data_IF_756807404230
#
_entry.id   IF_756807404230
#
_cell.length_a   1.000
_cell.length_b   1.000
_cell.length_c   1.000
_cell.angle_alpha   90.00
_cell.angle_beta   90.00
_cell.angle_gamma   90.00
#
_symmetry.space_group_name_H-M   'P 1'
#
loop_
_entity.id
_entity.type
_entity.pdbx_description
1 polymer ?
#
# COMPACT_ATOMS: atom_id res chain seq x y z
N UNK A 1 -15.12 19.52 13.05
CA UNK A 1 -13.82 19.85 13.31
C UNK A 1 -13.54 19.62 14.86
N UNK A 2 -13.44 18.10 15.37
CA UNK A 2 -13.83 17.78 16.08
C UNK A 2 -12.10 17.00 16.79
N UNK A 3 -11.40 17.47 17.52
CA UNK A 3 -9.72 17.50 18.15
C UNK A 3 -9.00 16.24 17.26
N UNK A 4 -8.52 17.16 16.35
CA UNK A 4 -7.37 16.40 15.46
C UNK A 4 -6.20 16.71 16.67
N UNK A 5 -5.40 15.89 17.39
CA UNK A 5 -4.55 16.31 18.36
C UNK A 5 -3.13 16.17 16.92
N UNK A 6 -2.45 17.55 16.30
CA UNK A 6 -1.10 17.48 16.07
C UNK A 6 -0.22 17.54 17.29
N UNK A 7 0.49 16.15 16.75
CA UNK A 7 1.97 15.85 17.69
C UNK A 7 3.13 16.18 16.69
N UNK A 8 3.65 17.04 17.12
CA UNK A 8 5.45 16.66 15.85
C UNK A 8 6.35 16.06 16.88
N UNK A 9 6.91 14.64 16.86
CA UNK A 9 8.31 14.31 17.18
C UNK A 9 9.20 14.96 16.46
N UNK A 10 9.96 15.99 16.79
CA UNK A 10 10.98 16.67 16.30
C UNK A 10 12.04 15.99 17.06
N UNK A 11 12.32 14.44 16.26
CA UNK A 11 13.78 14.22 16.32
C UNK A 11 15.00 15.80 16.94
N UNK A 12 14.95 16.39 17.80
CA UNK A 12 15.73 17.09 18.52
C UNK A 12 17.71 16.30 18.61
N UNK A 13 18.05 17.08 16.96
CA UNK A 13 19.48 16.92 17.29
C UNK A 13 20.67 16.45 16.06
N UNK A 14 21.01 17.01 15.44
CA UNK A 14 22.37 16.65 14.74
C UNK A 14 21.93 15.85 13.52
N UNK A 15 22.46 15.93 12.49
CA UNK A 15 22.67 14.66 11.15
C UNK A 15 22.89 13.67 11.15
N UNK A 16 23.89 13.01 12.26
CA UNK A 16 23.78 12.21 12.92
C UNK A 16 22.91 11.09 13.45
N UNK A 17 21.91 12.15 13.88
CA UNK A 17 20.36 10.56 14.16
C UNK A 17 19.40 10.61 13.07
N UNK A 18 19.32 11.05 11.84
CA UNK A 18 18.85 11.25 10.92
C UNK A 18 19.76 10.18 10.43
N UNK A 19 20.56 9.96 9.79
CA UNK A 19 21.63 8.67 8.88
C UNK A 19 21.14 7.58 9.75
N UNK A 20 20.96 7.55 11.51
CA UNK A 20 20.80 6.13 12.14
C UNK A 20 19.43 5.62 11.77
N UNK A 21 18.56 6.96 11.97
CA UNK A 21 16.89 6.31 11.53
C UNK A 21 17.07 6.29 10.23
N UNK A 22 17.68 6.44 9.37
CA UNK A 22 17.58 6.18 7.75
C UNK A 22 18.18 4.68 7.84
N UNK A 23 19.64 4.44 8.87
CA UNK A 23 20.13 3.31 8.44
C UNK A 23 18.81 2.28 9.29
N UNK A 24 18.57 2.48 10.08
CA UNK A 24 17.81 1.72 10.88
C UNK A 24 16.12 0.84 10.39
N UNK A 25 15.79 2.31 9.37
CA UNK A 25 14.97 2.14 8.32
C UNK A 25 15.03 0.84 7.40
N UNK A 26 15.93 1.27 6.82
CA UNK A 26 16.68 0.34 5.54
C UNK A 26 16.92 -1.33 6.31
N UNK A 27 17.69 -1.58 7.33
CA UNK A 27 17.96 -2.78 7.82
C UNK A 27 16.66 -3.47 8.43
N UNK A 28 15.80 -2.02 8.96
CA UNK A 28 14.50 -3.25 9.24
C UNK A 28 13.75 -3.97 8.13
N UNK A 29 13.67 -3.39 6.89
CA UNK A 29 13.39 -3.66 5.68
C UNK A 29 13.61 -4.82 5.05
N UNK A 30 15.40 -4.76 5.30
CA UNK A 30 16.27 -5.81 5.05
C UNK A 30 15.88 -7.06 5.55
N UNK A 31 15.45 -6.79 6.88
CA UNK A 31 15.45 -8.23 7.65
C UNK A 31 13.93 -8.71 7.93
N UNK A 32 12.76 -8.16 7.01
CA UNK A 32 12.21 -7.98 6.69
C UNK A 32 11.52 -8.76 5.85
N UNK A 33 12.80 -8.75 4.56
CA UNK A 33 12.69 -9.01 3.24
C UNK A 33 13.60 -10.54 3.17
N UNK A 34 14.33 -10.82 4.14
CA UNK A 34 15.22 -11.83 4.27
C UNK A 34 14.35 -13.34 4.88
N UNK A 35 14.15 -14.45 3.40
CA UNK A 35 13.91 -15.11 3.94
C UNK A 35 14.32 -16.29 4.62
N UNK A 36 15.81 -15.91 4.94
CA UNK A 36 16.53 -16.92 5.68
C UNK A 36 16.28 -16.91 7.33
N UNK A 37 15.51 -15.81 7.58
CA UNK A 37 15.27 -15.96 9.45
C UNK A 37 14.27 -17.07 9.64
N UNK A 38 13.49 -17.49 8.64
CA UNK A 38 12.45 -18.42 9.07
C UNK A 38 12.60 -19.68 8.78
N UNK A 39 13.94 -20.41 8.10
CA UNK A 39 14.16 -21.79 8.00
C UNK A 39 13.99 -22.98 8.54
N UNK A 40 14.47 -22.10 9.99
CA UNK A 40 14.68 -23.55 11.23
C UNK A 40 13.58 -23.68 12.11
N UNK A 41 12.53 -23.25 11.88
CA UNK A 41 11.44 -23.58 13.09
C UNK A 41 10.08 -24.51 12.83
N UNK A 42 10.22 -25.48 13.28
CA UNK A 42 9.28 -26.69 13.84
C UNK A 42 7.80 -26.65 13.36
N UNK A 43 6.80 -27.46 12.69
CA UNK A 43 5.46 -26.86 12.34
C UNK A 43 5.19 -27.42 13.95
N UNK A 44 5.39 -27.14 14.84
CA UNK A 44 4.33 -27.73 15.89
C UNK A 44 4.56 -26.65 17.05
N UNK A 45 4.10 -25.46 17.09
CA UNK A 45 3.59 -24.74 18.20
C UNK A 45 2.87 -23.34 18.14
N UNK A 46 1.98 -23.61 18.95
CA UNK A 46 1.69 -21.86 18.54
C UNK A 46 1.97 -20.73 18.56
N UNK A 47 2.61 -20.15 17.21
CA UNK A 47 3.42 -19.22 16.89
C UNK A 47 3.71 -18.11 17.78
N UNK A 48 4.73 -18.37 18.22
CA UNK A 48 5.23 -17.53 19.17
C UNK A 48 5.74 -16.20 18.21
N UNK A 49 5.21 -14.76 18.60
CA UNK A 49 5.34 -14.04 18.21
C UNK A 49 6.80 -13.61 17.89
N UNK A 50 7.23 -13.35 17.27
CA UNK A 50 8.88 -12.85 16.68
C UNK A 50 9.01 -11.73 17.62
N UNK A 51 9.74 -11.38 18.46
CA UNK A 51 10.39 -9.92 18.79
C UNK A 51 11.70 -9.75 18.25
N UNK A 52 11.04 -8.51 17.23
CA UNK A 52 12.58 -7.79 16.39
C UNK A 52 12.74 -6.56 17.19
N UNK A 53 14.03 -6.47 17.38
CA UNK A 53 14.98 -5.93 18.09
C UNK A 53 14.77 -4.42 17.54
N UNK A 54 14.86 -4.74 15.72
CA UNK A 54 14.72 -3.54 14.79
C UNK A 54 12.96 -2.40 14.96
N UNK A 55 12.00 -3.52 15.05
CA UNK A 55 10.82 -2.80 15.29
C UNK A 55 10.72 -2.42 16.57
N UNK A 56 11.16 -2.92 17.39
CA UNK A 56 11.21 -2.17 18.72
C UNK A 56 12.02 -0.89 18.95
N UNK A 57 12.94 -0.61 18.45
CA UNK A 57 13.69 0.24 18.28
C UNK A 57 13.81 1.68 17.34
N UNK A 58 12.88 1.32 16.39
CA UNK A 58 11.51 2.39 15.26
C UNK A 58 10.70 2.75 16.33
N UNK A 59 9.71 1.64 17.29
CA UNK A 59 8.83 1.74 17.94
C UNK A 59 9.30 2.53 19.14
N UNK A 60 10.09 2.51 19.72
CA UNK A 60 10.83 3.51 21.15
C UNK A 60 11.28 4.80 20.06
N UNK A 61 11.85 5.12 19.08
CA UNK A 61 12.09 6.11 18.76
C UNK A 61 10.99 7.40 18.28
N UNK A 62 10.03 6.35 17.10
CA UNK A 62 8.89 6.85 16.78
C UNK A 62 7.54 7.24 17.29
N UNK A 63 7.36 6.10 18.54
CA UNK A 63 5.72 6.14 18.78
C UNK A 63 5.95 6.29 20.44
N UNK A 64 6.84 5.62 20.95
CA UNK A 64 7.10 6.26 22.55
C UNK A 64 7.12 7.72 23.07
N UNK A 65 7.71 8.93 21.98
CA UNK A 65 7.57 9.85 22.45
C UNK A 65 6.28 10.35 22.49
N UNK A 66 5.27 9.79 21.42
CA UNK A 66 3.93 10.43 21.78
C UNK A 66 2.82 9.63 21.80
N UNK A 67 3.27 8.75 22.62
CA UNK A 67 2.26 7.42 23.02
C UNK A 67 0.83 7.84 23.74
N UNK A 68 1.16 9.22 24.72
CA UNK A 68 0.45 9.49 25.32
C UNK A 68 -1.01 10.18 24.68
N UNK A 69 -0.55 10.52 23.59
CA UNK A 69 -0.76 11.46 22.13
C UNK A 69 -1.24 10.66 21.51
N UNK A 70 -1.61 9.50 21.45
CA UNK A 70 -2.04 8.45 20.57
C UNK A 70 -3.98 8.13 21.02
N UNK A 71 -4.84 8.05 20.45
CA UNK A 71 -6.51 7.41 21.12
C UNK A 71 -6.07 6.55 21.51
N UNK A 72 -7.21 6.43 22.42
CA UNK A 72 -7.24 4.81 23.09
C UNK A 72 -8.42 4.37 22.45
N UNK A 73 -9.26 4.73 21.85
CA UNK A 73 -10.16 4.04 20.94
C UNK A 73 -8.91 3.05 19.42
N UNK A 74 -9.06 1.89 19.69
CA UNK A 74 -8.38 1.20 18.65
C UNK A 74 -8.81 1.89 16.51
N UNK A 75 -10.21 2.20 16.66
CA UNK A 75 -10.89 2.49 15.48
C UNK A 75 -10.84 3.86 15.25
N UNK A 76 -9.91 4.77 15.99
CA UNK A 76 -9.33 5.73 15.77
C UNK A 76 -8.69 5.78 15.18
N UNK A 77 -8.38 7.11 14.27
CA UNK A 77 -7.50 7.17 13.31
C UNK A 77 -6.34 7.80 13.64
N UNK A 78 -5.12 7.25 13.29
CA UNK A 78 -3.84 8.22 13.87
C UNK A 78 -2.94 8.20 11.98
N UNK A 79 -2.99 9.45 11.78
CA UNK A 79 -2.84 9.96 10.35
C UNK A 79 -0.51 10.32 10.50
N UNK A 80 -0.26 9.45 10.18
CA UNK A 80 1.32 9.50 10.06
C UNK A 80 1.59 10.52 8.63
N UNK A 81 2.42 11.51 9.11
CA UNK A 81 2.53 12.47 7.58
C UNK A 81 4.23 12.59 7.70
N UNK A 82 5.39 10.95 7.04
CA UNK A 82 6.31 11.29 7.20
C UNK A 82 6.97 12.00 6.22
N UNK A 83 8.08 12.20 6.30
CA UNK A 83 9.02 12.70 5.59
C UNK A 83 10.63 12.20 5.72
N UNK A 84 11.16 12.15 4.61
CA UNK A 84 12.38 11.58 3.99
C UNK A 84 12.08 10.19 4.21
N UNK A 85 13.36 9.58 4.71
CA UNK A 85 12.69 7.65 4.89
C UNK A 85 12.03 7.21 5.57
N UNK A 86 11.45 8.46 6.72
CA UNK A 86 10.01 7.86 7.12
C UNK A 86 8.90 7.20 6.19
N UNK A 87 8.96 7.66 5.09
CA UNK A 87 8.02 7.22 4.09
C UNK A 87 7.89 5.28 3.92
N UNK A 88 9.34 5.13 3.95
CA UNK A 88 9.06 3.82 4.22
C UNK A 88 9.34 2.57 5.51
N UNK A 89 9.18 3.61 6.23
CA UNK A 89 8.63 2.88 7.79
C UNK A 89 7.63 2.05 7.64
N UNK A 90 7.53 0.71 8.13
CA UNK A 90 6.16 -0.05 8.27
C UNK A 90 5.79 0.34 9.42
N UNK A 91 4.81 1.60 9.71
CA UNK A 91 4.33 2.16 10.72
C UNK A 91 3.21 0.55 11.46
N UNK A 92 2.71 -0.18 10.59
CA UNK A 92 2.04 -1.36 11.25
C UNK A 92 2.38 -2.50 12.11
N UNK A 93 3.76 -2.28 11.60
CA UNK A 93 4.29 -3.47 11.90
C UNK A 93 5.45 -2.94 13.20
N UNK A 94 5.21 -1.20 13.41
CA UNK A 94 6.14 -1.38 14.51
C UNK A 94 5.99 -2.09 15.91
N UNK A 95 6.78 -2.80 16.72
CA UNK A 95 6.61 -3.52 18.48
C UNK A 95 6.81 -2.65 19.20
N UNK A 96 5.82 -2.68 19.76
CA UNK A 96 6.08 -2.22 21.31
C UNK A 96 6.68 -3.37 22.24
N UNK A 97 7.00 -2.92 23.65
CA UNK A 97 7.90 -3.73 24.39
C UNK A 97 7.52 -5.14 24.57
N UNK A 98 6.15 -5.20 24.93
CA UNK A 98 5.29 -6.44 24.68
C UNK A 98 4.70 -7.57 23.69
N UNK A 99 6.02 -6.77 22.61
CA UNK A 99 5.40 -7.59 21.35
C UNK A 99 4.08 -7.23 20.55
N UNK A 100 3.20 -6.32 20.92
CA UNK A 100 2.46 -6.38 20.34
C UNK A 100 2.58 -5.25 18.93
N UNK A 101 2.46 -5.36 17.92
CA UNK A 101 2.11 -4.53 16.70
C UNK A 101 1.30 -3.40 16.97
N UNK A 102 1.61 -2.02 16.51
CA UNK A 102 0.89 -0.84 16.25
C UNK A 102 0.01 -0.98 15.78
N UNK A 103 -0.26 -1.66 14.60
CA UNK A 103 -1.73 -1.97 13.92
C UNK A 103 -3.19 -2.42 14.83
N UNK A 104 -2.31 -3.45 15.78
CA UNK A 104 -3.54 -3.60 16.22
C UNK A 104 -3.80 -2.80 17.46
N UNK A 105 -3.36 -1.74 18.16
CA UNK A 105 -4.27 -1.18 19.14
C UNK A 105 -4.07 0.44 18.44
N UNK A 106 -3.97 0.60 17.04
CA UNK A 106 -5.02 2.07 16.36
C UNK A 106 -4.82 1.56 14.58
N UNK A 107 -6.14 2.19 14.32
CA UNK A 107 -6.22 2.20 12.89
C UNK A 107 -5.26 3.31 12.24
N UNK A 108 -4.51 2.85 11.41
CA UNK A 108 -3.37 3.45 10.64
C UNK A 108 -3.63 4.45 8.99
N UNK A 109 -3.17 5.19 8.91
CA UNK A 109 -3.32 5.41 7.69
C UNK A 109 -1.91 6.68 7.57
N UNK A 110 -1.50 7.06 6.17
CA UNK A 110 -0.79 8.01 6.01
C UNK A 110 -0.91 8.85 4.76
N UNK A 111 -0.21 10.44 5.05
CA UNK A 111 -0.31 11.60 4.06
C UNK A 111 0.60 12.01 3.67
N UNK A 112 1.25 11.99 2.60
CA UNK A 112 2.38 12.97 1.89
C UNK A 112 2.65 14.47 2.66
N UNK A 113 1.47 15.03 2.80
CA UNK A 113 1.42 16.42 3.23
C UNK A 113 0.10 16.69 3.97
N UNK A 114 -0.13 17.58 4.72
CA UNK A 114 -1.52 18.25 5.32
C UNK A 114 -2.01 18.74 4.35
N UNK A 115 -1.87 18.93 3.05
CA UNK A 115 -1.96 20.08 2.07
C UNK A 115 -2.44 18.93 0.78
N UNK A 116 -2.61 17.85 1.05
CA UNK A 116 -2.95 16.89 0.11
C UNK A 116 -4.32 15.89 1.26
N UNK A 117 -3.97 15.78 2.65
CA UNK A 117 -5.18 15.29 3.33
C UNK A 117 -6.48 16.44 2.88
N UNK A 118 -5.90 17.60 2.82
CA UNK A 118 -7.37 18.73 2.68
C UNK A 118 -7.65 18.78 1.21
N UNK A 119 -7.28 18.03 0.45
CA UNK A 119 -7.44 17.94 -1.18
C UNK A 119 -8.19 16.63 -1.35
N UNK A 120 -7.81 15.66 -0.91
CA UNK A 120 -8.71 14.67 -0.89
C UNK A 120 -9.92 14.65 -0.43
N UNK A 121 -10.05 14.98 1.11
CA UNK A 121 -11.05 15.60 1.97
C UNK A 121 -11.78 16.16 0.97
N UNK A 122 -11.94 17.32 0.21
CA UNK A 122 -12.78 18.17 -0.38
C UNK A 122 -13.15 17.28 -1.88
N UNK A 123 -12.43 16.49 -2.64
CA UNK A 123 -12.78 15.55 -3.52
C UNK A 123 -13.73 14.07 -3.02
N UNK A 124 -13.46 13.94 -1.95
CA UNK A 124 -14.68 13.09 -1.38
C UNK A 124 -16.10 13.79 -1.41
N UNK A 125 -16.28 14.77 -0.86
CA UNK A 125 -17.51 15.38 -0.22
C UNK A 125 -18.65 15.49 -1.50
N UNK A 126 -17.43 15.75 -3.06
CA UNK A 126 -18.37 16.03 -3.93
C UNK A 126 -18.96 14.87 -5.06
N UNK A 127 -18.82 13.89 -4.61
CA UNK A 127 -18.87 12.57 -5.05
C UNK A 127 -20.40 11.88 -4.87
N UNK A 128 -20.66 11.01 -6.55
CA UNK A 128 -21.95 10.80 -6.50
C UNK A 128 -21.57 9.19 -5.62
N UNK A 129 -22.22 8.48 -5.40
CA UNK A 129 -21.94 7.19 -4.25
C UNK A 129 -22.61 5.65 -5.32
N UNK A 130 -22.24 6.01 -6.96
CA UNK A 130 -22.35 4.61 -7.66
C UNK A 130 -21.29 3.76 -7.76
N UNK A 131 -21.12 2.64 -6.72
CA UNK A 131 -19.49 1.99 -7.00
C UNK A 131 -19.82 1.94 -8.58
N UNK A 132 -18.97 1.72 -9.25
CA UNK A 132 -18.10 1.40 -10.75
C UNK A 132 -16.83 0.84 -10.33
N UNK A 133 -16.95 -0.58 -9.50
CA UNK A 133 -15.44 -1.06 -9.95
C UNK A 133 -14.78 -1.85 -10.38
N UNK A 134 -13.36 -1.13 -10.62
CA UNK A 134 -12.39 -1.60 -12.11
C UNK A 134 -11.91 -2.49 -11.17
N UNK A 135 -11.88 -4.47 -11.18
CA UNK A 135 -11.01 -5.08 -10.85
C UNK A 135 -9.82 -5.68 -11.99
N UNK A 136 -8.71 -5.47 -11.81
CA UNK A 136 -7.83 -6.21 -12.65
C UNK A 136 -7.06 -7.22 -12.03
N UNK A 137 -6.52 -8.50 -12.47
CA UNK A 137 -5.82 -8.83 -11.82
C UNK A 137 -5.13 -10.10 -12.91
N UNK A 138 -3.97 -10.83 -12.57
CA UNK A 138 -2.76 -11.30 -13.14
C UNK A 138 -3.27 -11.29 -14.82
N UNK A 139 -2.88 -9.79 -15.33
CA UNK A 139 -2.79 -9.65 -16.73
C UNK A 139 -1.35 -11.08 -17.66
N UNK A 140 -1.79 -10.44 -18.83
CA UNK A 140 -1.18 -11.55 -20.05
C UNK A 140 0.26 -10.89 -19.35
N UNK A 141 1.32 -11.03 -18.61
CA UNK A 141 2.62 -10.98 -18.56
C UNK A 141 3.41 -9.94 -19.82
N UNK A 142 4.08 -9.02 -19.80
CA UNK A 142 4.49 -8.46 -20.87
C UNK A 142 6.09 -8.96 -20.30
N UNK A 143 7.49 -8.83 -21.22
CA UNK A 143 8.13 -8.49 -20.94
C UNK A 143 9.30 -7.46 -20.88
N UNK A 144 10.21 -7.50 -19.95
CA UNK A 144 10.62 -6.22 -19.85
C UNK A 144 12.39 -6.23 -19.11
N UNK A 145 12.79 -4.97 -19.73
CA UNK A 145 14.45 -5.54 -19.09
C UNK A 145 15.52 -5.83 -20.63
N UNK A 146 16.55 -5.69 -20.88
CA UNK A 146 17.42 -5.77 -21.44
C UNK A 146 18.47 -7.11 -21.29
N UNK A 147 18.40 -7.84 -22.01
CA UNK A 147 17.39 -8.66 -23.11
C UNK A 147 16.17 -8.58 -22.55
N UNK A 148 14.97 -8.35 -23.24
CA UNK A 148 13.14 -8.50 -22.76
C UNK A 148 13.30 -10.37 -21.89
N UNK A 149 12.84 -9.93 -20.55
CA UNK A 149 12.58 -11.32 -20.28
C UNK A 149 11.29 -11.11 -19.92
N UNK A 150 10.32 -12.74 -19.86
CA UNK A 150 8.81 -12.45 -19.70
C UNK A 150 8.52 -12.25 -18.29
N UNK A 151 7.79 -11.23 -17.63
CA UNK A 151 7.42 -11.86 -16.44
C UNK A 151 6.64 -12.51 -15.95
N UNK A 152 6.69 -13.33 -14.59
CA UNK A 152 6.21 -14.64 -14.34
C UNK A 152 4.69 -14.52 -14.16
N UNK A 153 3.85 -15.44 -14.10
CA UNK A 153 2.47 -15.57 -14.25
C UNK A 153 2.19 -15.18 -12.36
N UNK A 154 0.75 -14.45 -12.49
CA UNK A 154 0.63 -14.15 -10.58
C UNK A 154 -1.10 -15.35 -10.59
N UNK A 155 -1.21 -16.46 -10.72
CA UNK A 155 -2.22 -17.14 -10.46
C UNK A 155 -3.06 -16.78 -9.26
N UNK A 156 -2.28 -16.02 -7.88
CA UNK A 156 -3.28 -15.69 -6.54
C UNK A 156 -3.50 -14.18 -6.74
N UNK A 157 -2.81 -13.37 -7.58
CA UNK A 157 -3.71 -12.46 -8.22
C UNK A 157 -4.69 -12.45 -8.69
N UNK A 158 -4.96 -13.80 -9.72
CA UNK A 158 -5.96 -13.71 -10.37
C UNK A 158 -7.65 -14.26 -9.39
N UNK A 159 -6.94 -14.84 -8.52
CA UNK A 159 -7.82 -15.30 -7.87
C UNK A 159 -8.18 -14.61 -6.88
N UNK A 160 -7.34 -13.41 -6.34
CA UNK A 160 -7.86 -12.25 -5.61
C UNK A 160 -8.68 -11.07 -6.27
N UNK A 161 -8.41 -10.99 -7.39
CA UNK A 161 -9.08 -10.37 -8.49
C UNK A 161 -10.68 -10.71 -8.67
N UNK A 162 -10.53 -12.33 -8.93
CA UNK A 162 -11.56 -13.29 -9.21
C UNK A 162 -12.90 -12.72 -7.40
N UNK A 163 -12.42 -13.29 -6.40
CA UNK A 163 -12.81 -13.07 -5.45
C UNK A 163 -13.04 -11.86 -4.79
N UNK A 164 -12.25 -10.32 -5.37
CA UNK A 164 -12.81 -9.11 -5.00
C UNK A 164 -13.90 -9.04 -6.14
N UNK A 165 -13.92 -9.48 -7.46
CA UNK A 165 -14.92 -9.16 -8.28
C UNK A 165 -16.14 -9.44 -7.84
N UNK A 166 -16.52 -10.82 -7.48
CA UNK A 166 -17.88 -11.48 -6.51
C UNK A 166 -18.20 -10.38 -5.49
N UNK A 167 -17.42 -9.95 -4.58
CA UNK A 167 -17.87 -8.84 -3.53
C UNK A 167 -18.28 -7.76 -3.92
N UNK A 168 -17.38 -7.38 -5.15
CA UNK A 168 -18.19 -5.85 -5.85
C UNK A 168 -19.35 -6.37 -6.88
N UNK A 169 -19.63 -7.38 -6.60
CA UNK A 169 -20.85 -7.83 -7.95
C UNK A 169 -20.32 -7.30 -9.20
N UNK A 170 -19.34 -7.37 -9.73
CA UNK A 170 -18.85 -7.16 -11.21
C UNK A 170 -17.45 -8.37 -11.46
N UNK A 171 -17.35 -7.97 -12.91
CA UNK A 171 -16.31 -9.08 -13.54
C UNK A 171 -14.89 -8.96 -13.57
N UNK A 172 -14.04 -9.35 -13.01
CA UNK A 172 -12.58 -9.38 -12.94
C UNK A 172 -12.12 -9.22 -14.34
N UNK A 173 -11.21 -8.17 -14.57
CA UNK A 173 -10.50 -8.39 -16.21
C UNK A 173 -8.71 -9.05 -15.80
N UNK A 174 -8.56 -10.17 -16.73
CA UNK A 174 -7.60 -11.37 -16.32
C UNK A 174 -6.87 -11.20 -17.49
N UNK A 175 -5.81 -11.85 -18.29
CA UNK A 175 -5.01 -12.18 -18.95
C UNK A 175 -5.30 -11.45 -20.13
N UNK A 176 -5.41 -11.47 -21.03
CA UNK A 176 -5.16 -10.77 -22.55
C UNK A 176 -6.18 -9.69 -22.26
N UNK A 177 -7.49 -10.21 -21.86
CA UNK A 177 -8.49 -8.42 -22.08
C UNK A 177 -7.65 -7.57 -20.81
N UNK A 178 -7.00 -8.29 -19.68
CA UNK A 178 -6.02 -6.92 -19.11
C UNK A 178 -4.94 -5.80 -20.02
N UNK A 179 -5.52 -5.30 -20.49
CA UNK A 179 -4.42 -4.72 -21.35
C UNK A 179 -4.28 -2.81 -20.99
N UNK A 180 -3.39 -2.00 -21.23
CA UNK A 180 -3.52 -0.81 -21.12
C UNK A 180 -5.10 0.46 -21.67
N UNK A 181 -4.90 -0.06 -22.88
CA UNK A 181 -5.97 0.47 -23.61
C UNK A 181 -7.52 -0.01 -23.11
N UNK A 182 -8.04 -0.72 -22.41
CA UNK A 182 -9.10 -1.18 -22.07
C UNK A 182 -9.38 -0.64 -20.64
N UNK A 183 -7.92 -1.08 -19.92
CA UNK A 183 -8.10 -0.37 -18.41
C UNK A 183 -8.23 1.20 -18.36
N UNK A 184 -7.46 1.74 -19.10
CA UNK A 184 -7.13 3.16 -18.89
C UNK A 184 -8.44 4.04 -19.29
N UNK A 185 -9.29 3.45 -20.34
CA UNK A 185 -10.83 3.51 -20.53
C UNK A 185 -11.93 3.63 -19.36
N UNK A 186 -11.22 2.68 -18.81
CA UNK A 186 -12.35 2.14 -17.85
C UNK A 186 -12.21 3.12 -15.98
N UNK A 187 -10.76 3.30 -16.58
CA UNK A 187 -10.63 4.10 -15.11
C UNK A 187 -11.15 5.18 -14.58
N UNK A 188 -11.32 6.53 -15.84
CA UNK A 188 -11.89 7.40 -15.52
C UNK A 188 -13.13 7.44 -14.96
N UNK A 189 -13.97 6.20 -15.08
CA UNK A 189 -15.07 6.48 -14.72
C UNK A 189 -15.60 5.49 -13.71
N UNK A 190 -13.84 4.87 -13.02
CA UNK A 190 -14.67 3.54 -11.92
C UNK A 190 -13.88 4.32 -10.44
N UNK A 191 -14.86 4.00 -9.14
CA UNK A 191 -15.37 4.55 -8.05
C UNK A 191 -14.19 3.70 -7.64
N UNK A 192 -13.92 2.18 -7.99
CA UNK A 192 -12.69 1.19 -7.09
C UNK A 192 -11.99 1.17 -8.19
N UNK A 193 -10.69 0.99 -8.23
CA UNK A 193 -9.91 0.44 -8.98
C UNK A 193 -8.91 -0.40 -8.16
N UNK A 194 -8.83 -1.20 -8.18
CA UNK A 194 -8.25 -2.87 -8.05
C UNK A 194 -7.23 -3.14 -8.98
N UNK A 195 -5.46 -3.31 -8.88
CA UNK A 195 -4.98 -3.72 -10.23
C UNK A 195 -4.07 -4.67 -8.90
N UNK A 196 -4.24 -5.84 -9.29
CA UNK A 196 -3.33 -7.00 -8.90
C UNK A 196 -2.00 -7.35 -9.72
N UNK A 197 -1.15 -7.10 -9.97
CA UNK A 197 -0.41 -7.29 -11.37
C UNK A 197 1.29 -7.03 -10.58
N UNK A 198 2.35 -6.91 -11.21
CA UNK A 198 3.62 -6.15 -11.10
C UNK A 198 3.87 -4.96 -11.26
N UNK A 199 4.18 -4.51 -10.10
CA UNK A 199 4.65 -3.38 -10.09
C UNK A 199 6.48 -3.25 -10.39
N UNK A 200 6.89 -2.49 -11.33
CA UNK A 200 8.14 -1.87 -11.23
C UNK A 200 8.65 -0.66 -10.82
N UNK A 201 10.02 -0.64 -10.45
CA UNK A 201 9.83 0.48 -9.55
C UNK A 201 11.36 1.22 -10.51
N UNK A 202 11.72 0.98 -11.69
CA UNK A 202 12.62 2.14 -12.12
C UNK A 202 11.78 2.83 -12.79
N UNK A 203 12.61 3.94 -13.64
CA UNK A 203 12.04 4.93 -14.59
C UNK A 203 12.31 3.69 -15.98
N UNK A 204 11.17 3.38 -16.36
CA UNK A 204 11.24 2.53 -17.27
C UNK A 204 10.92 3.55 -18.71
N UNK A 205 10.46 5.07 -18.23
CA UNK A 205 10.10 5.56 -19.93
C UNK A 205 10.85 6.55 -19.59
N UNK A 206 11.82 6.51 -19.08
CA UNK A 206 13.60 7.75 -18.99
C UNK A 206 12.79 9.04 -18.54
N UNK A 207 11.55 9.39 -17.90
CA UNK A 207 10.37 10.54 -18.04
C UNK A 207 10.99 11.43 -16.69
N UNK A 208 11.50 10.82 -15.87
CA UNK A 208 12.17 11.21 -14.47
C UNK A 208 10.94 10.92 -13.64
N UNK A 209 10.27 9.91 -14.06
CA UNK A 209 9.01 9.44 -12.88
C UNK A 209 9.00 8.14 -12.54
N UNK A 210 9.49 7.72 -11.77
CA UNK A 210 9.69 6.19 -11.48
C UNK A 210 8.45 5.15 -11.52
N UNK A 211 8.00 4.16 -12.06
CA UNK A 211 7.37 3.15 -11.64
C UNK A 211 6.20 3.42 -13.03
N UNK A 212 5.82 1.72 -12.72
CA UNK A 212 5.20 1.11 -14.00
C UNK A 212 4.33 -0.24 -13.45
N UNK A 213 3.16 -0.56 -13.61
CA UNK A 213 2.11 -1.50 -13.44
C UNK A 213 2.02 -2.43 -15.45
N UNK A 214 2.91 -3.78 -14.99
CA UNK A 214 2.19 -4.83 -15.62
C UNK A 214 1.31 -4.82 -16.19
N UNK A 215 0.63 -4.89 -17.23
CA UNK A 215 -0.40 -5.16 -17.77
C UNK A 215 -0.63 -6.03 -19.35
N UNK A 216 -1.22 -6.53 -19.74
CA UNK A 216 -1.38 -7.54 -20.81
C UNK A 216 -0.75 -6.28 -22.41
N UNK A 217 0.39 -6.35 -22.79
CA UNK A 217 0.71 -5.89 -24.14
C UNK A 217 -0.09 -6.18 -25.36
N UNK A 218 -0.53 -5.25 -26.44
CA UNK A 218 -0.65 -5.18 -27.52
C UNK A 218 -0.15 -4.99 -28.90
N UNK A 219 -0.54 -4.42 -29.43
CA UNK A 219 0.12 -3.77 -30.80
C UNK A 219 -0.01 -2.61 -30.77
N UNK A 220 -0.57 -1.90 -29.79
CA UNK A 220 -0.44 -0.40 -29.73
C UNK A 220 -0.14 0.07 -28.40
N UNK A 221 0.72 -1.34 -27.27
CA UNK A 221 0.87 -0.83 -25.81
C UNK A 221 1.73 -1.32 -25.80
N UNK A 222 3.11 -1.32 -25.12
CA UNK A 222 4.07 -2.48 -24.31
C UNK A 222 3.55 -2.96 -23.15
N UNK A 223 2.03 -2.90 -22.85
CA UNK A 223 2.06 -3.66 -21.56
C UNK A 223 2.50 -3.15 -20.16
N UNK A 224 2.78 -1.80 -20.23
CA UNK A 224 3.57 -0.80 -19.15
C UNK A 224 2.29 0.54 -19.19
N UNK A 225 1.91 -0.02 -17.74
CA UNK A 225 1.20 1.72 -17.58
C UNK A 225 2.22 2.06 -16.57
N UNK A 226 2.70 3.83 -17.07
CA UNK A 226 3.88 4.05 -16.35
C UNK A 226 3.06 5.36 -15.49
N UNK A 227 4.26 5.66 -14.15
CA UNK A 227 3.45 6.25 -13.38
C UNK A 227 3.01 7.93 -14.23
N UNK A 228 3.87 8.25 -15.37
CA UNK A 228 3.87 9.03 -16.41
C UNK A 228 2.78 9.58 -17.30
N UNK A 229 2.32 7.98 -17.28
CA UNK A 229 1.02 7.98 -18.34
C UNK A 229 -0.32 8.20 -17.19
N UNK A 230 0.16 7.57 -16.02
CA UNK A 230 -1.37 7.42 -14.89
C UNK A 230 -1.24 9.51 -14.53
N UNK A 231 -0.25 10.19 -14.08
CA UNK A 231 -0.24 11.64 -14.60
C UNK A 231 -1.22 12.25 -15.10
N UNK A 232 -0.84 11.86 -16.65
CA UNK A 232 -2.00 12.64 -17.50
C UNK A 232 -3.54 12.02 -17.61
N UNK A 233 -3.43 11.18 -16.46
CA UNK A 233 -5.00 10.67 -16.84
C UNK A 233 -5.89 11.52 -15.89
N UNK A 234 -7.16 11.73 -16.31
CA UNK A 234 -7.98 12.45 -15.48
C UNK A 234 -9.10 11.01 -14.57
N UNK A 235 -9.11 11.18 -13.33
CA UNK A 235 -10.09 10.66 -12.90
C UNK A 235 -10.65 11.31 -11.17
N UNK A 236 -11.92 11.76 -12.18
CA UNK A 236 -12.59 12.43 -11.11
C UNK A 236 -13.29 11.64 -10.09
N UNK A 237 -13.77 10.04 -10.26
CA UNK A 237 -14.60 9.34 -9.31
C UNK A 237 -13.23 8.79 -8.82
N UNK A 238 -12.15 8.48 -8.96
CA UNK A 238 -11.30 7.82 -8.09
C UNK A 238 -11.54 7.64 -6.50
N UNK A 239 -12.54 7.37 -6.12
CA UNK A 239 -12.44 7.26 -4.72
C UNK A 239 -11.36 6.27 -3.76
N UNK A 240 -11.37 4.92 -4.67
CA UNK A 240 -10.25 3.87 -3.91
C UNK A 240 -9.71 3.44 -5.02
N UNK A 241 -8.37 4.11 -5.21
CA UNK A 241 -7.25 2.90 -6.02
C UNK A 241 -6.22 2.14 -5.22
N UNK A 242 -6.17 0.27 -5.09
CA UNK A 242 -5.43 -0.18 -4.56
C UNK A 242 -4.45 -0.87 -5.33
N UNK A 243 -3.28 -1.05 -4.99
CA UNK A 243 -1.89 -1.28 -6.10
C UNK A 243 -1.83 -2.25 -5.10
N UNK A 244 -2.70 -3.28 -5.56
CA UNK A 244 -2.19 -4.63 -5.41
C UNK A 244 -0.75 -5.17 -5.93
N UNK A 245 0.42 -4.80 -5.93
CA UNK A 245 1.57 -4.84 -7.09
C UNK A 245 2.49 -4.65 -5.99
N UNK A 246 3.60 -5.34 -6.37
CA UNK A 246 5.09 -5.24 -5.02
C UNK A 246 5.83 -3.88 -5.38
N UNK A 247 6.05 -3.53 -3.97
CA UNK A 247 6.67 -2.07 -4.20
C UNK A 247 6.02 -0.47 -4.22
N UNK A 248 5.06 -1.07 -4.70
CA UNK A 248 4.39 0.20 -5.32
C UNK A 248 3.86 0.96 -4.71
N UNK A 249 4.74 1.56 -3.17
CA UNK A 249 4.51 2.64 -2.02
C UNK A 249 6.04 2.91 -2.54
N UNK A 250 7.29 2.82 -2.35
CA UNK A 250 8.45 3.20 -2.33
C UNK A 250 8.93 4.65 -3.55
N UNK A 251 8.57 4.18 -4.41
CA UNK A 251 8.93 5.59 -5.48
C UNK A 251 10.47 5.86 -4.91
N UNK A 252 10.54 7.15 -5.49
CA UNK A 252 11.77 8.23 -5.54
C UNK A 252 11.72 9.08 -4.53
N UNK A 253 12.06 9.27 -3.22
CA UNK A 253 11.86 9.78 -2.28
C UNK A 253 12.53 11.32 -2.61
N UNK A 254 11.84 12.22 -2.50
CA UNK A 254 12.34 13.89 -2.63
C UNK A 254 11.61 14.49 -1.50
N UNK A 255 12.00 16.05 -1.41
CA UNK A 255 11.89 16.65 -0.52
C UNK A 255 9.74 16.78 -0.20
N UNK A 256 9.19 16.55 -1.34
CA UNK A 256 7.89 17.13 -1.13
C UNK A 256 7.17 15.68 -1.12
N UNK A 257 7.76 14.48 -0.61
CA UNK A 257 7.69 13.41 -0.37
C UNK A 257 7.55 11.85 -1.58
N UNK A 258 7.16 11.25 -2.07
CA UNK A 258 7.44 9.59 -2.52
C UNK A 258 6.97 10.01 -3.63
N UNK A 259 8.08 10.14 -4.59
CA UNK A 259 7.31 10.03 -6.70
C UNK A 259 7.37 9.02 -7.18
N UNK A 260 6.33 8.47 -7.68
CA UNK A 260 5.84 6.97 -8.18
C UNK A 260 4.69 7.12 -8.16
N UNK A 261 3.74 5.77 -8.30
CA UNK A 261 2.94 5.44 -8.36
C UNK A 261 1.43 5.76 -7.41
N UNK A 262 1.97 6.22 -6.32
CA UNK A 262 0.46 6.60 -5.29
C UNK A 262 0.78 7.99 -5.70
N UNK A 263 1.72 9.31 -5.65
CA UNK A 263 1.65 10.26 -6.30
C UNK A 263 0.93 10.83 -7.72
N UNK A 264 1.19 9.78 -8.32
CA UNK A 264 0.33 9.65 -9.86
C UNK A 264 -0.84 9.58 -9.62
N UNK A 265 -1.49 8.89 -8.87
CA UNK A 265 -2.74 8.58 -8.85
C UNK A 265 -3.60 9.47 -7.81
N UNK A 266 -3.22 9.75 -6.82
CA UNK A 266 -3.30 11.29 -6.41
C UNK A 266 -3.32 12.37 -7.03
N UNK A 267 -2.48 12.84 -7.80
CA UNK A 267 -2.48 13.62 -8.67
C UNK A 267 -3.71 13.39 -9.81
N UNK A 268 -3.60 12.48 -10.54
CA UNK A 268 -4.57 12.38 -11.25
C UNK A 268 -6.10 12.23 -11.08
N UNK A 269 -6.40 12.20 -9.42
CA UNK A 269 -7.79 12.72 -9.28
C UNK A 269 -8.33 11.64 -8.00
N UNK A 270 -7.61 10.34 -8.04
CA UNK A 270 -7.77 9.79 -7.06
C UNK A 270 -7.93 10.22 -5.60
N UNK A 271 -9.13 9.65 -4.10
CA UNK A 271 -9.15 10.55 -3.08
C UNK A 271 -8.26 9.29 -2.01
N UNK A 272 -7.84 8.23 -2.62
CA UNK A 272 -7.05 7.04 -1.53
C UNK A 272 -6.69 6.14 -2.30
N UNK A 273 -5.07 5.76 -2.00
CA UNK A 273 -4.34 4.92 -2.81
C UNK A 273 -3.86 4.08 -1.62
N UNK A 274 -3.93 2.78 -1.87
CA UNK A 274 -3.43 1.16 -0.89
C UNK A 274 -2.46 1.18 -1.77
N UNK A 275 -1.05 1.06 -1.49
CA UNK A 275 -0.25 0.41 -1.89
C UNK A 275 0.99 -0.24 -0.55
N UNK A 276 1.47 -1.15 -1.45
CA UNK A 276 2.76 -1.88 -0.59
C UNK A 276 4.08 -1.31 -0.59
N UNK A 277 4.43 -0.88 0.49
CA UNK A 277 6.41 -0.78 1.16
C UNK A 277 7.21 -1.62 0.72
N UNK A 278 6.72 -3.02 0.49
CA UNK A 278 7.58 -4.00 -0.65
C UNK A 278 6.59 -5.19 -1.01
N UNK A 279 7.44 -5.97 -1.69
CA UNK A 279 7.12 -7.66 -2.57
C UNK A 279 6.82 -8.75 -1.50
N UNK A 280 5.16 -8.90 -1.72
CA UNK A 280 4.61 -9.08 -0.50
C UNK A 280 4.50 -10.55 -1.03
N UNK A 281 4.27 -12.83 -0.96
CA UNK A 281 4.28 -13.30 -1.49
C UNK A 281 2.63 -13.19 -1.83
N UNK A 282 2.17 -13.61 -3.15
CA UNK A 282 1.00 -13.63 -3.48
C UNK A 282 -0.14 -14.24 -3.21
N UNK A 283 -0.05 -15.02 -2.28
CA UNK A 283 -1.01 -16.12 -1.51
C UNK A 283 -1.54 -15.25 -0.21
N UNK A 284 -0.47 -14.62 0.49
CA UNK A 284 -0.82 -13.95 1.73
C UNK A 284 -1.67 -12.72 1.21
N UNK A 285 -0.65 -12.17 0.29
CA UNK A 285 -1.75 -10.74 -0.52
C UNK A 285 -3.55 -11.10 -0.97
N UNK A 286 -3.52 -12.12 -1.91
CA UNK A 286 -4.75 -12.44 -1.92
C UNK A 286 -5.56 -12.62 -0.86
N UNK A 287 -5.38 -13.04 0.38
CA UNK A 287 -6.23 -13.23 1.64
C UNK A 287 -6.26 -11.83 1.96
N UNK A 288 -5.30 -11.03 2.03
CA UNK A 288 -5.64 -9.97 2.87
C UNK A 288 -6.42 -9.41 1.99
N UNK A 289 -5.68 -9.03 0.90
CA UNK A 289 -7.39 -7.62 -0.28
C UNK A 289 -8.69 -8.50 -0.14
N UNK A 290 -8.69 -9.97 -0.17
CA UNK A 290 -9.85 -10.26 -0.07
C UNK A 290 -10.82 -9.71 1.52
N UNK A 291 -9.98 -10.28 2.56
CA UNK A 291 -10.60 -9.25 3.66
C UNK A 291 -10.68 -7.86 3.55
N UNK A 292 -9.85 -7.34 3.18
CA UNK A 292 -9.81 -5.70 3.11
C UNK A 292 -11.19 -5.31 2.47
N UNK A 293 -11.54 -6.09 1.15
CA UNK A 293 -12.99 -5.91 0.57
C UNK A 293 -14.15 -6.15 1.37
N UNK A 294 -13.89 -7.70 1.99
CA UNK A 294 -15.20 -7.69 3.16
C UNK A 294 -15.53 -6.93 3.90
N UNK A 295 -14.55 -6.30 4.92
CA UNK A 295 -14.40 -5.47 5.27
C UNK A 295 -15.08 -4.03 5.25
N UNK A 296 -14.58 -3.47 4.23
CA UNK A 296 -14.87 -2.33 3.41
C UNK A 296 -16.50 -2.70 2.65
N UNK A 297 -17.03 -3.58 2.60
CA UNK A 297 -18.33 -3.83 2.24
C UNK A 297 -19.71 -3.39 3.68
N UNK A 298 -18.68 -3.75 5.12
CA UNK A 298 -19.71 -3.64 6.05
C UNK A 298 -19.22 -2.51 7.07
N UNK A 299 -18.52 -1.65 6.18
CA UNK A 299 -17.92 -0.70 7.50
C UNK A 299 -16.79 0.30 6.07
N UNK A 300 -17.70 1.64 5.71
CA UNK A 300 -17.17 2.15 4.54
C UNK A 300 -15.38 3.13 4.60
N UNK A 301 -15.02 2.89 6.20
CA UNK A 301 -14.17 3.43 6.65
C UNK A 301 -12.43 2.36 5.91
N UNK A 302 -11.99 2.80 4.76
CA UNK A 302 -11.05 2.16 4.40
C UNK A 302 -9.72 1.87 5.40
N UNK A 303 -9.45 2.80 5.94
CA UNK A 303 -8.04 2.31 7.25
C UNK A 303 -8.85 1.41 8.01
N UNK A 304 -9.71 1.89 8.54
CA UNK A 304 -10.65 0.20 9.80
C UNK A 304 -10.86 -0.81 8.83
N UNK A 305 -11.21 -0.89 7.49
CA UNK A 305 -11.27 -2.44 6.67
C UNK A 305 -9.89 -2.75 6.36
N UNK A 306 -8.86 -1.90 6.69
CA UNK A 306 -6.95 -2.37 6.05
C UNK A 306 -6.35 -3.07 7.06
N UNK A 307 -7.11 -2.31 8.27
CA UNK A 307 -6.36 -2.70 9.79
C UNK A 307 -7.19 -4.21 10.33
N UNK A 308 -8.81 -4.31 10.14
CA UNK A 308 -9.00 -5.47 9.87
C UNK A 308 -8.64 -6.42 9.27
N UNK A 309 -8.75 -6.15 8.38
CA UNK A 309 -7.97 -7.10 6.83
C UNK A 309 -6.70 -7.81 7.15
N UNK A 310 -5.56 -6.67 7.67
CA UNK A 310 -4.37 -7.46 8.74
C UNK A 310 -4.60 -7.83 9.84
N UNK A 311 -5.32 -7.97 10.47
CA UNK A 311 -5.46 -8.78 12.15
C UNK A 311 -6.44 -9.97 11.74
N UNK A 312 -7.04 -9.91 10.49
CA UNK A 312 -7.29 -11.46 10.68
C UNK A 312 -6.17 -12.49 9.31
N UNK A 313 -5.53 -11.42 8.63
CA UNK A 313 -4.64 -12.43 7.58
C UNK A 313 -3.36 -12.66 8.87
N UNK A 314 -3.29 -11.93 9.74
CA UNK A 314 -1.70 -12.07 10.88
C UNK A 314 -2.11 -13.56 11.57
N UNK A 315 -3.60 -13.81 11.33
CA UNK A 315 -3.71 -15.32 12.33
C UNK A 315 -3.46 -16.48 11.40
N UNK A 316 -3.32 -16.36 10.13
CA UNK A 316 -3.02 -17.58 8.74
C UNK A 316 -1.70 -17.42 9.07
N UNK A 317 -1.18 -15.64 8.45
CA UNK A 317 0.43 -15.71 7.95
C UNK A 317 0.60 -14.73 9.18
N UNK A 318 1.98 -15.64 10.46
CA UNK A 318 1.66 -14.68 11.41
C UNK A 318 3.21 -13.64 10.82
N UNK A 319 4.03 -14.13 9.69
CA UNK A 319 4.96 -13.10 9.38
C UNK A 319 4.59 -11.83 9.08
N UNK A 320 5.40 -10.30 9.93
CA UNK A 320 4.72 -8.74 9.47
C UNK A 320 4.73 -8.66 8.02
N UNK A 321 5.84 -9.50 7.49
CA UNK A 321 6.39 -9.57 5.99
C UNK A 321 5.08 -10.02 5.22
N UNK A 322 4.11 -11.12 5.88
CA UNK A 322 2.91 -11.16 4.81
C UNK A 322 1.52 -10.27 4.85
N UNK A 323 1.56 -9.61 6.42
CA UNK A 323 0.19 -8.68 6.00
C UNK A 323 0.33 -7.05 6.58
N UNK A 324 1.97 -7.12 6.68
CA UNK A 324 2.54 -5.32 7.03
C UNK A 324 2.34 -4.60 6.30
N UNK A 325 2.56 -4.93 4.96
CA UNK A 325 3.41 -4.05 3.73
C UNK A 325 2.45 -2.78 3.67
N UNK A 326 1.24 -3.08 3.57
CA UNK A 326 0.07 -1.99 3.31
C UNK A 326 -0.01 -1.07 4.10
N UNK A 327 -0.12 0.06 3.24
CA UNK A 327 -0.38 1.07 3.25
C UNK A 327 -1.68 2.14 3.09
N UNK A 328 -2.75 2.61 3.60
CA UNK A 328 -3.38 3.94 2.95
C UNK A 328 -3.04 5.09 3.17
N UNK A 329 -2.37 5.34 1.94
CA UNK A 329 -2.34 7.52 1.52
C UNK A 329 -4.02 7.77 1.16
N UNK A 330 -4.35 9.04 1.60
CA UNK A 330 -4.86 10.10 1.47
C UNK A 330 -6.38 9.56 2.24
N UNK A 331 -7.75 9.51 1.61
CA UNK A 331 -8.51 9.67 3.04
C UNK A 331 -9.32 8.76 2.80
N UNK A 332 -9.99 8.76 4.32
CA UNK A 332 -10.31 6.24 4.39
C UNK A 332 -11.91 6.90 4.62
N UNK A 333 -13.08 7.59 4.48
CA UNK A 333 -14.43 7.63 4.91
C UNK A 333 -14.57 7.80 3.35
#
# INVERSE_FOLDING_TARGET
AEQTRVAAALGRGATSTEVQVASLVSQTRSDLLDSRAIADAPPSATPMRRISRKLQALHQLLIEPIADLLPRDPEAQVVFIPQGQLYLVPFATLQAADGSFLIERHTLRTAPAIQILALTHARQSQRSRVETPLIVGNPAMPSVGEPPQPLGSLPYAEQEAQAIAQILDTQAITGHQASEPAIAQRMASAQIIHLATHGLLDDVAGLGVPGALALAPTAQSDGLLTANEILGLSLPNADLVVLSACDTGRGKITGDGVIGLSRSFISAGASSVVVSLWAVPDDSTAALMTAFYQNLRQNPNRAQALRRAMLTTMQQYPSSRDWGAFTLIGEAE
#
